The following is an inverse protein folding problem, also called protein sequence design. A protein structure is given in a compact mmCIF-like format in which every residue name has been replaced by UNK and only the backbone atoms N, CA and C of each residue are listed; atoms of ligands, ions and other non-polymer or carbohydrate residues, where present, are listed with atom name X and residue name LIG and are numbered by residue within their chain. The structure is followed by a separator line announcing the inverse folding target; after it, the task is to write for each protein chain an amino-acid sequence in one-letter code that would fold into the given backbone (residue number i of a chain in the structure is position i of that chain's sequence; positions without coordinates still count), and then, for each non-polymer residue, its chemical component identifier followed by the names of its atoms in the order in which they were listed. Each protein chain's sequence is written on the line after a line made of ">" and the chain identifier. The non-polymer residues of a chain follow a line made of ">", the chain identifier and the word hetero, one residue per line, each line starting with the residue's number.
data_IF_071955989138
#
_entry.id   IF_071955989138
#
_cell.length_a   1.000
_cell.length_b   1.000
_cell.length_c   1.000
_cell.angle_alpha   90.00
_cell.angle_beta   90.00
_cell.angle_gamma   90.00
#
_symmetry.space_group_name_H-M   'P 1'
#
loop_
_entity.id
_entity.type
_entity.pdbx_description
1 polymer ?
#
# COMPACT_ATOMS: atom_id res chain seq x y z
N UNK A 1 1.90 6.91 1.42
CA UNK A 1 2.88 7.73 0.62
C UNK A 1 3.44 6.77 0.05
N UNK A 2 4.34 5.79 0.88
CA UNK A 2 5.31 4.85 -0.10
C UNK A 2 4.32 3.92 -1.19
N UNK A 3 3.37 3.24 -0.96
CA UNK A 3 2.84 2.21 -1.69
C UNK A 3 2.27 2.94 -2.90
N UNK A 4 1.92 4.16 -3.21
CA UNK A 4 1.56 4.94 -4.38
C UNK A 4 2.91 5.58 -4.71
N UNK A 5 3.73 5.71 -4.37
CA UNK A 5 5.06 5.91 -4.68
C UNK A 5 5.86 4.65 -5.63
N UNK A 6 6.03 3.78 -4.89
CA UNK A 6 6.12 2.37 -5.46
C UNK A 6 5.33 1.72 -6.61
N UNK A 7 3.81 2.17 -6.46
CA UNK A 7 3.57 1.91 -7.82
C UNK A 7 3.61 2.20 -8.61
N UNK A 8 3.54 3.73 -8.41
CA UNK A 8 3.92 4.58 -9.50
C UNK A 8 5.06 4.59 -10.42
N UNK A 9 6.41 4.30 -9.53
CA UNK A 9 7.58 3.49 -10.42
C UNK A 9 7.69 2.41 -10.90
N UNK A 10 7.26 2.09 -10.23
CA UNK A 10 7.10 0.57 -11.04
C UNK A 10 6.41 0.34 -12.22
N UNK A 11 5.21 1.20 -12.29
CA UNK A 11 4.19 1.45 -13.15
C UNK A 11 4.56 1.75 -14.34
N UNK A 12 5.56 2.90 -14.29
CA UNK A 12 6.00 4.13 -15.62
C UNK A 12 6.90 2.51 -15.65
N UNK A 13 8.28 2.25 -15.38
CA UNK A 13 9.09 1.34 -15.58
C UNK A 13 8.03 -0.22 -16.25
N UNK A 14 7.69 -0.76 -16.13
CA UNK A 14 6.23 -1.56 -16.59
C UNK A 14 5.83 -0.73 -17.76
N UNK A 15 4.91 -0.02 -18.23
CA UNK A 15 4.79 0.37 -19.30
C UNK A 15 6.07 1.28 -20.59
N UNK A 16 6.83 1.47 -19.94
CA UNK A 16 8.14 1.91 -20.79
C UNK A 16 8.41 0.31 -21.76
N UNK A 17 8.77 -0.73 -20.93
CA UNK A 17 9.56 -1.97 -21.46
C UNK A 17 8.87 -2.63 -21.76
N UNK A 18 6.83 -2.45 -21.88
CA UNK A 18 6.07 -3.52 -22.50
C UNK A 18 6.01 -2.76 -23.40
N UNK A 19 6.52 -1.81 -24.36
CA UNK A 19 6.38 -1.52 -26.01
C UNK A 19 7.59 -2.26 -26.38
N UNK A 20 9.01 -2.95 -25.81
CA UNK A 20 10.02 -3.42 -26.22
C UNK A 20 9.91 -5.04 -26.17
N UNK A 21 9.33 -5.51 -25.13
CA UNK A 21 9.21 -6.77 -24.82
C UNK A 21 7.74 -7.07 -23.95
N UNK A 22 6.63 -7.38 -24.77
CA UNK A 22 5.30 -7.48 -23.97
C UNK A 22 5.07 -9.00 -23.19
N UNK A 23 5.76 -9.88 -23.79
CA UNK A 23 6.00 -11.08 -22.70
C UNK A 23 6.48 -10.98 -21.15
N UNK A 24 6.88 -10.14 -20.68
CA UNK A 24 7.93 -9.96 -19.87
C UNK A 24 6.36 -9.15 -18.57
N UNK A 25 5.50 -8.40 -19.04
CA UNK A 25 4.41 -7.40 -18.52
C UNK A 25 4.44 -8.51 -17.25
N UNK A 26 3.64 -9.39 -17.13
CA UNK A 26 3.11 -10.70 -16.03
C UNK A 26 4.29 -11.12 -15.10
N UNK A 27 5.32 -10.88 -15.68
CA UNK A 27 6.77 -11.24 -14.67
C UNK A 27 6.69 -10.09 -13.81
N UNK A 28 6.79 -8.91 -14.59
CA UNK A 28 7.23 -7.43 -13.71
C UNK A 28 6.34 -7.00 -13.00
N UNK A 29 5.30 -7.45 -13.13
CA UNK A 29 4.00 -6.75 -11.97
C UNK A 29 4.41 -7.34 -10.27
N UNK A 30 4.98 -7.66 -10.28
CA UNK A 30 5.24 -8.29 -8.32
C UNK A 30 6.27 -6.88 -7.73
N UNK A 31 6.69 -6.47 -8.16
CA UNK A 31 6.81 -4.99 -7.68
C UNK A 31 5.67 -4.06 -7.38
N UNK A 32 4.84 -4.13 -8.02
CA UNK A 32 3.22 -3.44 -8.10
C UNK A 32 2.76 -4.13 -6.66
N UNK A 33 2.44 -5.62 -7.14
CA UNK A 33 1.84 -5.72 -5.96
C UNK A 33 2.48 -5.79 -4.45
N UNK A 34 3.66 -5.50 -4.55
CA UNK A 34 4.66 -5.36 -3.21
C UNK A 34 4.76 -4.18 -2.38
N UNK A 35 4.35 -3.20 -3.50
CA UNK A 35 3.60 -1.95 -2.68
C UNK A 35 2.42 -1.92 -2.12
N UNK A 36 1.82 -2.72 -2.85
CA UNK A 36 0.11 -2.43 -2.57
C UNK A 36 0.15 -3.37 -1.40
N UNK A 37 0.78 -4.06 -1.10
CA UNK A 37 0.51 -5.51 0.43
C UNK A 37 1.25 -4.08 1.71
N UNK A 38 1.72 -3.02 1.29
CA UNK A 38 2.60 -2.44 2.42
C UNK A 38 1.19 -1.27 2.79
N UNK A 39 0.39 -1.14 1.48
CA UNK A 39 -0.96 -0.22 1.68
C UNK A 39 -1.88 -1.33 2.85
N UNK A 40 -1.91 -2.44 2.92
CA UNK A 40 -2.93 -3.17 3.96
C UNK A 40 -2.36 -3.31 4.88
N UNK A 41 -1.29 -2.92 4.91
CA UNK A 41 -0.70 -3.17 6.38
C UNK A 41 -0.91 -1.90 7.49
N UNK A 42 -1.10 -0.36 6.29
CA UNK A 42 -1.76 0.69 7.11
C UNK A 42 -2.97 0.19 7.30
N UNK A 43 -4.26 -0.01 6.15
CA UNK A 43 -5.18 0.29 7.04
C UNK A 43 -4.97 -1.45 8.03
N UNK A 44 -5.34 -2.48 8.31
CA UNK A 44 -5.09 -3.30 9.17
C UNK A 44 -4.66 -2.22 10.56
N UNK A 45 -3.67 -1.72 10.09
CA UNK A 45 -3.53 -0.81 11.66
C UNK A 45 -4.69 -0.11 11.95
N UNK A 46 -4.85 0.68 11.01
CA UNK A 46 -5.84 1.92 11.17
C UNK A 46 -6.96 1.53 12.27
N UNK A 47 -7.76 0.52 11.60
CA UNK A 47 -8.84 -0.08 11.54
C UNK A 47 -8.97 -0.95 13.22
N UNK A 48 -7.57 -1.57 13.34
CA UNK A 48 -7.99 -1.95 14.78
C UNK A 48 -7.77 -0.79 15.83
N UNK A 49 -6.94 0.31 15.44
CA UNK A 49 -7.00 1.77 16.42
C UNK A 49 -8.47 2.28 16.28
N UNK A 50 -9.39 2.64 15.57
CA UNK A 50 -10.47 2.75 15.26
C UNK A 50 -11.57 1.58 16.06
N UNK A 51 -11.25 0.66 16.22
CA UNK A 51 -11.94 -0.31 17.00
C UNK A 51 -11.95 -0.46 18.84
N UNK A 52 -10.78 0.15 18.58
CA UNK A 52 -10.22 0.72 20.16
C UNK A 52 -10.70 2.20 21.03
N UNK A 53 -10.85 2.49 19.87
CA UNK A 53 -11.15 3.93 20.45
C UNK A 53 -12.71 3.95 21.62
N UNK A 54 -12.29 4.06 22.82
CA UNK A 54 -13.53 3.83 23.72
C UNK A 54 -14.13 5.47 24.19
N UNK A 55 -14.90 5.81 24.32
CA UNK A 55 -14.99 7.10 25.07
C UNK A 55 -14.97 7.88 26.16
N UNK A 56 -14.99 9.51 26.06
CA UNK A 56 -13.90 10.27 26.58
C UNK A 56 -13.86 10.28 28.31
N UNK A 57 -14.48 9.01 29.10
CA UNK A 57 -14.38 9.21 30.48
C UNK A 57 -13.70 7.48 30.67
N UNK A 58 -13.41 7.02 29.78
CA UNK A 58 -12.35 5.60 29.55
C UNK A 58 -11.24 5.69 28.50
N UNK A 59 -11.61 6.77 27.58
CA UNK A 59 -9.81 6.85 27.08
C UNK A 59 -8.85 7.64 28.05
N UNK A 60 -7.79 6.57 28.16
CA UNK A 60 -6.70 7.19 29.29
C UNK A 60 -5.90 8.23 28.94
N UNK A 61 -6.05 8.32 27.52
CA UNK A 61 -5.21 9.80 26.99
C UNK A 61 -5.92 11.22 27.42
N UNK A 62 -7.07 11.41 27.45
CA UNK A 62 -8.09 12.36 27.74
C UNK A 62 -8.00 12.94 29.14
N UNK A 63 -6.63 12.44 29.90
CA UNK A 63 -6.52 13.23 31.61
C UNK A 63 -6.14 14.47 31.30
#
# INVERSE_FOLDING_TARGET
>A
MGAAYGTAKSGTGIAAMSVMRPELIMKSIIPVVMAGIIAIYGLVVAVLIAGSLEEPPKYKLYK
#
